data_IF_480293012857
#
_entry.id   IF_480293012857
#
_cell.length_a   1.000
_cell.length_b   1.000
_cell.length_c   1.000
_cell.angle_alpha   90.00
_cell.angle_beta   90.00
_cell.angle_gamma   90.00
#
_symmetry.space_group_name_H-M   'P 1'
#
loop_
_entity.id
_entity.type
_entity.pdbx_description
1 polymer ?
#
# COMPACT_ATOMS: atom_id res chain seq x y z
N UNK A 1 14.45 3.60 -33.92
CA UNK A 1 13.55 2.12 -33.35
C UNK A 1 11.99 2.41 -32.63
N UNK A 2 11.79 1.86 -33.31
CA UNK A 2 10.06 1.69 -33.25
C UNK A 2 9.63 1.21 -31.56
N UNK A 3 9.08 2.33 -30.63
CA UNK A 3 8.80 2.29 -29.55
C UNK A 3 8.22 0.64 -28.82
N UNK A 4 8.02 -0.64 -29.32
CA UNK A 4 7.36 -1.59 -28.92
C UNK A 4 6.94 -1.65 -27.69
N UNK A 5 7.45 -0.83 -26.37
CA UNK A 5 7.13 -0.96 -25.24
C UNK A 5 6.19 -0.47 -25.26
N UNK A 6 5.10 -0.55 -23.75
CA UNK A 6 3.90 -0.25 -23.31
C UNK A 6 4.27 0.56 -21.85
N UNK A 7 4.31 1.65 -22.16
CA UNK A 7 5.58 2.79 -21.39
C UNK A 7 4.19 2.82 -20.23
N UNK A 8 5.07 3.22 -18.97
CA UNK A 8 3.94 3.43 -17.64
C UNK A 8 3.28 4.66 -17.95
N UNK A 9 3.48 5.62 -18.88
CA UNK A 9 2.89 7.04 -19.20
C UNK A 9 1.31 6.12 -19.78
N UNK A 10 1.66 5.44 -21.08
CA UNK A 10 0.79 4.68 -21.41
C UNK A 10 -0.35 3.75 -20.70
N UNK A 11 0.42 3.16 -19.79
CA UNK A 11 -0.56 2.55 -18.49
C UNK A 11 -1.20 3.29 -17.96
N UNK A 12 -0.46 4.32 -17.61
CA UNK A 12 -1.71 5.17 -16.33
C UNK A 12 -2.76 6.00 -17.35
N UNK A 13 -2.32 6.10 -18.82
CA UNK A 13 -3.32 6.89 -19.51
C UNK A 13 -4.47 5.75 -19.40
N UNK A 14 -4.75 4.70 -19.82
CA UNK A 14 -5.35 3.58 -20.02
C UNK A 14 -6.11 3.46 -18.76
N UNK A 15 -5.69 3.67 -18.01
CA UNK A 15 -5.81 3.61 -16.25
C UNK A 15 -6.98 4.72 -15.81
N UNK A 16 -6.32 6.01 -16.66
CA UNK A 16 -7.64 7.00 -16.14
C UNK A 16 -8.67 7.19 -16.65
N UNK A 17 -8.13 6.58 -18.18
CA UNK A 17 -9.62 6.72 -19.26
C UNK A 17 -10.94 5.47 -18.50
N UNK A 18 -10.47 4.60 -18.28
CA UNK A 18 -11.01 3.71 -17.72
C UNK A 18 -11.64 3.81 -16.13
N UNK A 19 -10.92 3.90 -15.36
CA UNK A 19 -11.16 4.98 -13.88
C UNK A 19 -12.33 6.25 -14.01
N UNK A 20 -12.03 6.81 -14.71
CA UNK A 20 -13.30 8.18 -15.41
C UNK A 20 -14.40 7.02 -15.87
N UNK A 21 -14.79 6.37 -17.12
CA UNK A 21 -16.05 5.70 -17.42
C UNK A 21 -16.41 5.12 -16.18
N UNK A 22 -15.25 4.21 -15.15
CA UNK A 22 -15.82 3.25 -14.47
C UNK A 22 -16.59 4.55 -13.48
N UNK A 23 -16.40 5.94 -12.91
CA UNK A 23 -16.99 6.54 -12.33
C UNK A 23 -17.86 7.60 -12.49
N UNK A 24 -17.77 8.29 -13.73
CA UNK A 24 -19.09 8.34 -14.26
C UNK A 24 -20.35 7.32 -14.84
N UNK A 25 -20.19 6.17 -15.32
CA UNK A 25 -21.27 4.95 -15.05
C UNK A 25 -21.64 5.28 -13.29
N UNK A 26 -20.88 4.97 -12.15
CA UNK A 26 -21.36 4.85 -11.29
C UNK A 26 -22.13 6.24 -10.95
N UNK A 27 -21.75 7.84 -11.22
CA UNK A 27 -22.49 9.02 -10.89
C UNK A 27 -23.61 8.80 -11.31
N UNK A 28 -23.86 8.18 -12.87
CA UNK A 28 -24.93 8.10 -13.40
C UNK A 28 -26.03 6.99 -12.88
N UNK A 29 -25.17 5.74 -12.15
CA UNK A 29 -26.39 5.07 -11.58
C UNK A 29 -26.89 5.23 -10.32
N UNK A 30 -26.07 6.29 -9.56
CA UNK A 30 -26.55 7.12 -8.51
C UNK A 30 -28.04 7.86 -8.53
N UNK A 31 -27.58 8.65 -10.05
CA UNK A 31 -28.69 9.88 -10.05
C UNK A 31 -29.77 9.02 -10.58
N UNK A 32 -29.48 8.15 -11.39
CA UNK A 32 -30.95 7.77 -11.90
C UNK A 32 -31.31 6.79 -11.03
N UNK A 33 -31.30 6.24 -10.31
CA UNK A 33 -31.60 5.62 -9.38
C UNK A 33 -32.70 6.82 -8.15
N UNK A 34 -31.84 7.51 -8.19
CA UNK A 34 -32.82 8.83 -7.12
C UNK A 34 -33.64 9.37 -8.03
N UNK A 35 -33.97 9.34 -9.57
CA UNK A 35 -34.83 10.11 -10.06
C UNK A 35 -35.93 9.14 -10.30
N UNK A 36 -35.75 7.46 -9.94
CA UNK A 36 -37.00 6.60 -10.36
C UNK A 36 -37.27 6.59 -9.36
N UNK A 37 -36.34 6.84 -7.48
CA UNK A 37 -37.19 6.44 -6.72
C UNK A 37 -38.04 8.19 -6.43
N UNK A 38 -37.92 9.33 -6.96
CA UNK A 38 -38.23 10.54 -7.09
C UNK A 38 -39.82 10.00 -7.26
N UNK A 39 -39.71 9.07 -8.78
CA UNK A 39 -41.53 9.61 -9.39
C UNK A 39 -42.66 8.23 -8.45
N UNK A 40 -41.57 7.37 -7.41
CA UNK A 40 -42.07 6.43 -6.63
C UNK A 40 -42.59 7.02 -5.10
N UNK A 41 -43.15 7.60 -4.88
CA UNK A 41 -43.42 8.46 -4.05
C UNK A 41 -44.36 6.84 -2.80
N UNK A 42 -43.65 7.00 -1.61
CA UNK A 42 -43.70 5.80 -0.91
C UNK A 42 -43.24 4.25 -1.60
N UNK A 43 -42.16 3.94 -2.17
CA UNK A 43 -41.89 3.11 -2.59
C UNK A 43 -41.92 2.23 -1.74
N UNK A 44 -41.62 0.65 -1.76
CA UNK A 44 -41.48 -0.09 -1.17
C UNK A 44 -40.26 -0.52 -1.35
N UNK A 45 -39.64 -1.99 -0.30
CA UNK A 45 -38.30 -2.07 -0.59
C UNK A 45 -38.34 -3.16 -2.49
N UNK A 46 -38.90 -3.49 -2.11
CA UNK A 46 -39.24 -4.60 -3.50
C UNK A 46 -38.96 -3.24 -4.77
N UNK A 47 -40.10 -2.08 -5.17
CA UNK A 47 -39.49 -1.28 -5.80
C UNK A 47 -38.80 -0.33 -6.36
N UNK A 48 -37.91 -0.28 -4.54
CA UNK A 48 -36.35 0.49 -4.71
C UNK A 48 -35.44 -0.54 -5.24
N UNK A 49 -35.58 -1.80 -4.88
CA UNK A 49 -34.63 -2.58 -5.35
C UNK A 49 -34.53 -2.95 -6.72
N UNK A 50 -35.94 -3.21 -7.68
CA UNK A 50 -35.75 -2.92 -8.76
C UNK A 50 -35.76 -1.90 -9.55
N UNK A 51 -35.99 -0.91 -8.93
CA UNK A 51 -35.31 0.46 -9.39
C UNK A 51 -33.61 0.84 -10.05
N UNK A 52 -32.77 -0.13 -8.40
CA UNK A 52 -31.64 0.31 -8.29
C UNK A 52 -30.83 -1.37 -9.52
N UNK A 53 -32.10 -2.22 -9.64
CA UNK A 53 -31.53 -3.01 -11.07
C UNK A 53 -31.71 -2.19 -12.07
N UNK A 54 -32.40 -1.42 -12.71
CA UNK A 54 -32.75 -1.05 -13.66
C UNK A 54 -31.58 0.34 -13.61
N UNK A 55 -31.39 1.07 -12.72
CA UNK A 55 -30.35 2.20 -12.92
C UNK A 55 -29.16 1.63 -13.17
N UNK A 56 -28.54 0.68 -12.75
CA UNK A 56 -27.52 -0.37 -13.18
C UNK A 56 -27.96 -0.72 -14.56
N UNK A 57 -28.15 -1.73 -14.81
CA UNK A 57 -28.82 -1.88 -16.35
C UNK A 57 -28.77 -0.37 -17.28
N UNK A 58 -29.46 0.25 -16.93
CA UNK A 58 -29.01 1.25 -17.95
C UNK A 58 -27.75 2.80 -17.75
N UNK A 59 -26.90 2.39 -16.82
CA UNK A 59 -25.19 2.81 -16.66
C UNK A 59 -24.82 1.74 -17.44
N UNK A 60 -24.82 0.20 -17.35
CA UNK A 60 -23.89 -0.67 -18.59
C UNK A 60 -24.15 -0.39 -19.52
N UNK A 61 -25.32 -0.72 -20.29
CA UNK A 61 -26.10 -0.02 -21.57
C UNK A 61 -24.88 1.40 -21.95
N UNK A 62 -24.52 2.57 -21.57
CA UNK A 62 -24.47 3.60 -21.90
C UNK A 62 -22.62 3.28 -21.86
N UNK A 63 -22.17 3.15 -20.85
CA UNK A 63 -20.78 3.02 -20.27
C UNK A 63 -20.25 1.84 -20.53
N UNK A 64 -20.56 0.37 -20.73
CA UNK A 64 -20.10 -0.58 -20.59
C UNK A 64 -19.46 -0.91 -22.28
N UNK A 65 -20.17 -0.71 -23.34
CA UNK A 65 -19.60 -0.17 -24.94
C UNK A 65 -18.41 0.65 -24.76
N UNK A 66 -17.85 1.83 -24.66
CA UNK A 66 -17.33 2.45 -24.04
C UNK A 66 -16.07 2.05 -23.59
N UNK A 67 -16.27 1.32 -22.18
CA UNK A 67 -15.12 0.64 -21.48
C UNK A 67 -14.54 -0.60 -22.58
N UNK A 68 -15.29 -1.38 -23.16
CA UNK A 68 -15.02 -1.80 -24.53
C UNK A 68 -14.50 -1.95 -25.58
N UNK A 69 -14.33 -0.80 -26.31
CA UNK A 69 -13.73 0.13 -27.20
C UNK A 69 -12.59 0.33 -26.28
N UNK A 70 -12.30 1.18 -25.19
CA UNK A 70 -10.79 1.09 -24.92
C UNK A 70 -10.14 0.05 -24.73
N UNK A 71 -10.33 -0.88 -24.66
CA UNK A 71 -9.66 -2.22 -24.24
C UNK A 71 -9.71 -2.79 -25.84
N UNK A 72 -10.40 -2.59 -26.77
CA UNK A 72 -9.88 -3.16 -28.19
C UNK A 72 -9.20 -2.24 -28.65
N UNK A 73 -9.08 -0.65 -28.95
CA UNK A 73 -8.18 0.35 -29.31
C UNK A 73 -6.59 -0.14 -28.40
N UNK A 74 -6.87 -0.72 -27.51
CA UNK A 74 -5.52 -0.74 -26.44
C UNK A 74 -4.94 -2.73 -26.84
N UNK A 75 -6.02 -3.40 -27.22
CA UNK A 75 -5.09 -4.45 -28.10
C UNK A 75 -4.66 -4.33 -29.62
N UNK A 76 -5.58 -3.66 -30.45
CA UNK A 76 -5.34 -3.33 -31.54
C UNK A 76 -3.38 -2.88 -31.64
N UNK A 77 -3.62 -1.80 -30.91
CA UNK A 77 -2.04 -0.85 -30.86
C UNK A 77 -1.10 -1.80 -30.58
N UNK A 78 -1.42 -2.63 -29.27
CA UNK A 78 -0.09 -3.19 -28.70
C UNK A 78 0.26 -4.59 -29.54
N UNK A 79 -0.80 -4.95 -30.38
CA UNK A 79 -0.89 -6.46 -30.85
C UNK A 79 0.20 -5.45 -32.35
N UNK A 80 -0.19 -4.79 -33.11
CA UNK A 80 0.19 -4.08 -34.30
C UNK A 80 1.69 -3.38 -33.51
N UNK A 81 2.13 -2.94 -32.88
CA UNK A 81 3.47 -2.77 -32.53
C UNK A 81 4.30 -3.87 -32.22
N UNK A 82 3.62 -5.10 -32.23
CA UNK A 82 4.70 -6.37 -31.85
C UNK A 82 4.54 -6.72 -33.61
N UNK A 83 3.46 -6.37 -34.22
CA UNK A 83 3.67 -6.93 -35.54
C UNK A 83 2.86 -8.11 -35.70
N UNK A 84 1.84 -8.32 -34.67
CA UNK A 84 1.19 -8.94 -34.50
C UNK A 84 -0.74 -8.73 -35.35
N UNK A 85 -0.82 -9.09 -36.66
CA UNK A 85 -1.72 -8.64 -37.61
C UNK A 85 -3.40 -9.41 -36.89
N UNK A 86 -4.12 -8.66 -36.16
CA UNK A 86 -5.18 -8.81 -35.55
C UNK A 86 -6.53 -8.08 -36.18
N UNK A 87 -7.82 -8.23 -35.77
CA UNK A 87 -8.71 -7.47 -35.75
C UNK A 87 -9.99 -7.66 -34.37
N UNK A 88 -10.05 -6.54 -33.04
CA UNK A 88 -10.96 -6.89 -32.26
C UNK A 88 -12.38 -6.84 -32.61
N UNK A 89 -13.27 -7.49 -31.49
CA UNK A 89 -14.54 -7.26 -31.86
C UNK A 89 -15.08 -6.55 -30.62
N UNK A 90 -15.80 -6.00 -30.48
CA UNK A 90 -17.02 -6.07 -29.16
C UNK A 90 -17.48 -7.49 -28.55
N UNK A 91 -17.50 -7.82 -27.15
CA UNK A 91 -18.39 -8.69 -26.97
C UNK A 91 -19.05 -8.26 -25.48
N UNK A 92 -20.97 -8.40 -26.07
CA UNK A 92 -21.40 -8.66 -24.86
C UNK A 92 -21.15 -9.44 -23.41
N UNK A 93 -20.46 -8.96 -22.65
CA UNK A 93 -20.08 -10.11 -21.21
C UNK A 93 -20.44 -9.88 -19.64
N UNK A 94 -21.86 -9.12 -19.67
CA UNK A 94 -22.63 -9.21 -18.46
C UNK A 94 -23.40 -9.92 -18.42
N UNK A 95 -23.53 -10.82 -17.11
CA UNK A 95 -24.37 -11.72 -17.37
C UNK A 95 -25.26 -11.28 -16.36
N UNK A 96 -27.24 -10.88 -16.85
CA UNK A 96 -27.86 -10.67 -16.72
C UNK A 96 -28.29 -11.06 -15.18
N UNK A 97 -29.04 -12.14 -15.15
CA UNK A 97 -29.19 -13.14 -13.91
C UNK A 97 -28.29 -12.90 -12.77
N UNK A 98 -26.67 -12.73 -13.13
CA UNK A 98 -25.86 -12.45 -11.80
C UNK A 98 -26.00 -10.85 -11.34
N UNK A 99 -26.36 -10.17 -12.15
CA UNK A 99 -26.55 -8.82 -11.63
C UNK A 99 -27.85 -8.39 -10.76
N UNK A 100 -29.02 -8.91 -11.23
CA UNK A 100 -29.94 -9.08 -10.50
C UNK A 100 -30.05 -9.77 -8.98
N UNK A 101 -29.11 -11.26 -8.90
CA UNK A 101 -29.00 -11.61 -7.64
C UNK A 101 -28.12 -10.83 -6.62
N UNK A 102 -27.28 -10.13 -6.99
CA UNK A 102 -26.19 -9.28 -6.35
C UNK A 102 -27.25 -7.74 -5.84
N UNK A 103 -27.85 -7.38 -6.42
CA UNK A 103 -29.04 -5.92 -5.91
C UNK A 103 -29.90 -6.61 -5.29
N UNK A 104 -30.23 -7.78 -5.31
CA UNK A 104 -31.31 -8.39 -4.44
C UNK A 104 -30.63 -8.78 -3.18
N UNK A 105 -29.50 -9.20 -2.98
CA UNK A 105 -28.42 -8.96 -1.46
C UNK A 105 -28.22 -7.55 -1.05
N UNK A 106 -28.17 -7.05 -1.90
CA UNK A 106 -28.07 -5.27 -1.53
C UNK A 106 -29.03 -4.98 -0.87
N UNK A 107 -30.52 -5.23 -1.32
CA UNK A 107 -31.68 -5.22 -0.94
C UNK A 107 -31.90 -4.60 0.56
N UNK A 108 -30.86 -5.66 1.49
CA UNK A 108 -31.02 -5.63 2.77
C UNK A 108 -31.02 -4.77 3.34
N UNK A 109 -30.32 -3.75 2.91
CA UNK A 109 -29.99 -2.39 3.76
C UNK A 109 -31.15 -1.60 3.41
N UNK A 110 -31.86 -2.08 2.70
CA UNK A 110 -33.14 -1.09 2.31
C UNK A 110 -34.44 -1.43 3.63
N UNK A 111 -34.32 -3.09 3.87
CA UNK A 111 -34.78 -3.41 5.24
C UNK A 111 -34.24 -2.73 6.14
N UNK A 112 -33.38 -2.63 6.03
CA UNK A 112 -32.36 -2.16 7.80
C UNK A 112 -32.39 0.09 7.82
N UNK A 113 -32.93 0.16 6.62
CA UNK A 113 -32.97 1.55 6.67
C UNK A 113 -32.02 2.17 6.60
N UNK A 114 -31.00 1.37 5.89
CA UNK A 114 -29.80 2.07 5.13
C UNK A 114 -29.03 2.22 3.54
N UNK A 115 -30.48 3.21 3.03
CA UNK A 115 -30.75 3.40 1.80
C UNK A 115 -29.09 3.95 1.48
N UNK A 116 -28.29 5.11 1.94
CA UNK A 116 -27.23 5.00 1.63
C UNK A 116 -26.01 4.24 1.66
N UNK A 117 -26.24 3.00 2.02
CA UNK A 117 -25.37 1.65 2.00
C UNK A 117 -25.94 1.43 0.78
N UNK A 118 -26.69 1.14 0.46
CA UNK A 118 -27.51 0.19 -0.31
C UNK A 118 -27.21 1.38 -2.03
N UNK A 119 -27.25 2.55 -2.03
CA UNK A 119 -26.69 3.40 -2.93
C UNK A 119 -24.74 3.02 -3.32
N UNK A 120 -24.51 3.17 -1.96
CA UNK A 120 -23.02 2.62 -2.48
C UNK A 120 -22.30 1.54 -3.21
N UNK A 121 -22.79 0.47 -2.65
CA UNK A 121 -23.06 -0.90 -3.38
C UNK A 121 -23.53 -0.84 -4.53
N UNK A 122 -24.70 -0.32 -5.29
CA UNK A 122 -24.91 0.36 -6.61
C UNK A 122 -24.22 0.35 -7.37
N UNK A 123 -23.39 1.81 -6.77
CA UNK A 123 -22.23 2.58 -7.36
C UNK A 123 -21.08 1.89 -7.44
N UNK A 124 -20.25 1.26 -6.55
CA UNK A 124 -19.21 -0.20 -6.50
C UNK A 124 -19.28 -1.35 -7.15
N UNK A 125 -20.96 -1.55 -7.89
CA UNK A 125 -21.17 -2.89 -8.73
C UNK A 125 -21.18 -2.32 -10.30
N UNK A 126 -22.09 -0.88 -10.29
CA UNK A 126 -21.38 -0.22 -11.48
C UNK A 126 -19.73 -0.10 -11.89
N UNK A 127 -19.33 0.18 -11.27
CA UNK A 127 -17.86 0.30 -11.32
C UNK A 127 -16.88 -0.66 -11.55
N UNK A 128 -17.45 -2.19 -10.48
CA UNK A 128 -16.94 -3.09 -11.17
C UNK A 128 -17.10 -4.23 -12.37
N UNK A 129 -18.46 -3.81 -12.92
CA UNK A 129 -19.08 -4.56 -13.89
C UNK A 129 -18.22 -3.46 -15.45
N UNK A 130 -18.06 -2.63 -15.34
CA UNK A 130 -17.23 -1.48 -16.17
C UNK A 130 -15.86 -2.22 -16.48
N UNK A 131 -15.44 -2.14 -15.34
CA UNK A 131 -13.57 -2.77 -15.12
C UNK A 131 -13.96 -3.93 -15.65
N UNK A 132 -14.69 -4.83 -15.55
CA UNK A 132 -14.73 -6.15 -16.31
C UNK A 132 -15.26 -6.11 -17.22
N UNK A 133 -16.28 -5.23 -17.77
CA UNK A 133 -16.58 -5.58 -18.80
C UNK A 133 -14.92 -5.28 -20.09
N UNK A 134 -14.26 -4.09 -19.88
CA UNK A 134 -13.00 -3.77 -20.56
C UNK A 134 -11.77 -4.74 -20.42
N UNK A 135 -11.37 -5.58 -19.34
CA UNK A 135 -11.04 -6.95 -19.20
C UNK A 135 -11.56 -8.10 -19.90
N UNK A 136 -12.40 -8.19 -20.11
CA UNK A 136 -13.28 -9.54 -20.26
C UNK A 136 -13.72 -9.39 -22.07
N UNK A 137 -13.47 -8.06 -22.13
CA UNK A 137 -13.19 -7.92 -23.92
C UNK A 137 -11.88 -8.27 -24.29
N UNK A 138 -10.69 -7.36 -23.29
CA UNK A 138 -9.58 -7.78 -24.00
C UNK A 138 -9.41 -8.77 -23.84
N UNK A 139 -9.49 -9.90 -23.12
CA UNK A 139 -9.19 -11.12 -22.79
C UNK A 139 -9.77 -12.00 -23.82
N UNK A 140 -11.43 -11.65 -24.20
CA UNK A 140 -11.93 -12.46 -25.28
C UNK A 140 -11.18 -12.52 -26.85
N UNK A 141 -10.32 -11.28 -26.84
CA UNK A 141 -10.11 -10.98 -28.30
C UNK A 141 -8.54 -11.52 -28.01
N UNK A 142 -8.01 -11.69 -26.91
CA UNK A 142 -6.79 -12.12 -26.70
C UNK A 142 -6.54 -14.01 -27.77
N UNK A 143 -7.89 -14.83 -26.61
CA UNK A 143 -8.17 -15.55 -27.36
C UNK A 143 -8.54 -16.18 -28.43
N UNK A 144 -9.57 -15.37 -29.30
CA UNK A 144 -9.79 -15.51 -30.22
C UNK A 144 -8.69 -15.07 -31.58
N UNK A 145 -8.00 -13.88 -31.26
CA UNK A 145 -6.81 -13.98 -32.09
C UNK A 145 -5.56 -14.99 -31.76
N UNK A 146 -5.62 -15.90 -30.57
CA UNK A 146 -4.19 -16.37 -29.97
C UNK A 146 -3.15 -15.87 -29.80
N UNK A 147 -3.90 -14.56 -29.31
CA UNK A 147 -2.36 -13.72 -28.68
C UNK A 147 -2.12 -13.90 -27.20
N UNK A 148 -1.36 -14.19 -26.65
CA UNK A 148 -0.66 -14.73 -25.32
C UNK A 148 -1.28 -12.75 -24.23
N UNK A 149 -0.91 -12.91 -23.39
CA UNK A 149 -1.41 -12.15 -22.25
C UNK A 149 -0.65 -12.29 -21.11
N UNK A 150 -0.99 -10.87 -20.37
CA UNK A 150 -0.05 -11.45 -19.05
C UNK A 150 -1.16 -10.30 -17.99
N UNK A 151 -1.00 -10.79 -16.88
CA UNK A 151 -1.98 -9.76 -15.83
C UNK A 151 -0.97 -8.90 -14.88
N UNK A 152 -0.97 -7.26 -15.64
CA UNK A 152 -0.30 -6.23 -15.05
C UNK A 152 -1.18 -5.81 -13.29
N UNK A 153 -0.23 -5.71 -12.68
CA UNK A 153 -0.64 -5.27 -11.78
C UNK A 153 -0.72 -3.87 -11.35
N UNK A 154 -1.32 -2.97 -11.50
CA UNK A 154 -1.45 -1.49 -11.49
C UNK A 154 -1.72 -0.28 -10.43
N UNK A 155 -1.72 -0.95 -9.25
CA UNK A 155 -2.09 0.01 -8.17
C UNK A 155 -2.02 -1.06 -6.45
N UNK A 156 -2.52 0.20 -5.86
CA UNK A 156 -2.83 0.03 -4.60
C UNK A 156 -3.34 -1.45 -4.12
N UNK A 157 -4.46 -1.26 -5.13
CA UNK A 157 -5.89 -2.59 -4.94
C UNK A 157 -5.59 -3.61 -5.22
N UNK A 158 -4.08 -4.11 -5.73
CA UNK A 158 -3.62 -5.14 -6.29
C UNK A 158 -3.94 -6.12 -5.24
N UNK A 159 -5.10 -7.05 -5.36
CA UNK A 159 -5.35 -8.37 -4.48
C UNK A 159 -4.22 -9.67 -4.76
N UNK A 160 -4.12 -10.24 -3.33
CA UNK A 160 -3.20 -11.35 -3.64
C UNK A 160 -3.27 -12.23 -4.63
N UNK A 161 -4.66 -12.64 -4.87
CA UNK A 161 -4.59 -13.99 -6.02
C UNK A 161 -4.08 -12.85 -7.54
N UNK A 162 -4.83 -11.70 -7.85
CA UNK A 162 -3.95 -10.87 -8.82
C UNK A 162 -2.83 -10.86 -8.73
N UNK A 163 -2.09 -10.39 -7.89
CA UNK A 163 -0.65 -10.61 -7.80
C UNK A 163 -0.11 -11.89 -7.66
N UNK A 164 -0.30 -12.62 -7.33
CA UNK A 164 0.14 -14.51 -7.51
C UNK A 164 -0.23 -14.60 -9.55
N UNK A 165 -1.37 -14.53 -9.87
CA UNK A 165 -1.36 -14.48 -11.58
C UNK A 165 -0.12 -13.61 -12.10
N UNK A 166 0.00 -12.86 -11.71
CA UNK A 166 0.73 -11.48 -12.69
C UNK A 166 2.22 -12.25 -12.19
N UNK A 167 2.98 -13.12 -12.05
CA UNK A 167 4.05 -14.01 -11.58
C UNK A 167 4.46 -14.60 -12.95
N UNK A 168 3.16 -14.87 -13.65
CA UNK A 168 3.28 -16.03 -14.58
C UNK A 168 3.54 -14.93 -15.94
N UNK A 169 3.41 -13.85 -16.39
CA UNK A 169 4.09 -13.34 -17.63
C UNK A 169 3.12 -13.34 -18.44
N UNK A 170 3.11 -13.65 -19.63
CA UNK A 170 2.65 -14.02 -21.17
C UNK A 170 2.61 -15.44 -21.01
N UNK A 171 2.29 -16.36 -19.79
CA UNK A 171 2.18 -17.60 -20.08
C UNK A 171 0.57 -18.33 -19.96
N UNK A 172 0.15 -17.21 -20.47
CA UNK A 172 -1.70 -17.32 -20.19
C UNK A 172 -2.06 -17.68 -22.09
N UNK A 173 -2.15 -19.06 -22.42
CA UNK A 173 -2.48 -19.08 -23.87
C UNK A 173 -4.49 -19.72 -23.64
N UNK A 174 -4.83 -19.59 -22.44
CA UNK A 174 -6.55 -20.12 -22.57
C UNK A 174 -6.86 -19.47 -21.22
N UNK A 175 -8.04 -19.77 -21.03
CA UNK A 175 -9.13 -18.86 -20.41
C UNK A 175 -9.06 -20.11 -18.70
N UNK A 176 -8.49 -21.36 -18.81
CA UNK A 176 -8.47 -21.69 -17.72
C UNK A 176 -6.76 -21.61 -16.92
N UNK A 177 -6.01 -21.64 -17.66
CA UNK A 177 -4.82 -21.01 -17.46
C UNK A 177 -4.63 -19.30 -16.49
N UNK A 178 -5.69 -18.87 -16.78
CA UNK A 178 -5.98 -17.44 -16.30
C UNK A 178 -6.11 -17.41 -15.11
N UNK A 179 -6.92 -18.60 -14.75
CA UNK A 179 -7.08 -18.26 -13.25
C UNK A 179 -9.25 -18.99 -13.65
N UNK A 180 -9.55 -19.14 -14.59
CA UNK A 180 -10.98 -19.28 -15.11
C UNK A 180 -11.59 -18.66 -15.71
N UNK A 181 -13.15 -18.58 -15.70
CA UNK A 181 -14.36 -18.40 -16.74
C UNK A 181 -14.63 -16.75 -16.83
N UNK A 182 -13.53 -15.95 -16.73
CA UNK A 182 -13.64 -14.61 -16.64
C UNK A 182 -14.38 -13.93 -15.69
N UNK A 183 -14.77 -14.51 -14.51
CA UNK A 183 -14.93 -14.59 -13.39
C UNK A 183 -14.05 -13.93 -12.79
N UNK A 184 -12.98 -14.15 -12.54
CA UNK A 184 -11.94 -13.65 -11.65
C UNK A 184 -11.69 -12.28 -11.50
N UNK A 185 -12.39 -11.26 -12.03
CA UNK A 185 -12.20 -9.87 -11.30
C UNK A 185 -12.87 -9.95 -10.19
N UNK A 186 -12.20 -9.34 -9.43
CA UNK A 186 -12.96 -8.78 -7.84
C UNK A 186 -13.84 -7.74 -8.17
N UNK A 187 -14.62 -6.88 -6.82
CA UNK A 187 -14.62 -5.86 -6.84
C UNK A 187 -13.56 -4.92 -6.43
N UNK A 188 -12.77 -3.59 -7.00
CA UNK A 188 -12.20 -3.19 -6.13
C UNK A 188 -10.32 -3.99 -6.83
N UNK A 189 -10.60 -4.41 -8.27
CA UNK A 189 -9.28 -5.61 -8.48
C UNK A 189 -8.73 -4.56 -9.91
N UNK A 190 -7.46 -3.74 -9.47
CA UNK A 190 -6.97 -3.07 -10.36
C UNK A 190 -6.09 -3.81 -11.31
N UNK A 191 -5.78 -4.43 -11.25
CA UNK A 191 -5.07 -5.35 -12.73
C UNK A 191 -5.66 -5.71 -14.10
N UNK A 192 -4.64 -5.14 -15.03
CA UNK A 192 -5.13 -4.46 -16.31
C UNK A 192 -4.47 -5.99 -17.30
N UNK A 193 -5.03 -6.46 -18.09
CA UNK A 193 -4.79 -7.91 -19.05
C UNK A 193 -4.15 -6.96 -20.39
N UNK A 194 -3.10 -7.26 -20.56
CA UNK A 194 -1.85 -6.48 -21.61
C UNK A 194 -1.57 -7.99 -21.96
N UNK A 195 -2.52 -7.80 -23.82
CA UNK A 195 -1.87 -8.74 -25.01
C UNK A 195 -0.30 -8.75 -25.15
N UNK A 196 0.13 -9.35 -25.47
CA UNK A 196 1.99 -8.85 -25.93
C UNK A 196 2.67 -10.69 -26.10
N UNK A 197 3.80 -10.54 -26.50
CA UNK A 197 4.79 -11.76 -26.35
C UNK A 197 5.71 -11.91 -25.54
N UNK A 198 6.58 -10.73 -25.10
CA UNK A 198 7.58 -10.46 -24.00
C UNK A 198 7.27 -9.94 -22.30
N UNK A 199 7.51 -10.01 -21.84
CA UNK A 199 6.94 -9.30 -20.23
C UNK A 199 8.23 -8.02 -20.08
N UNK A 200 9.48 -7.66 -21.18
CA UNK A 200 10.19 -6.46 -21.45
C UNK A 200 9.48 -5.57 -22.39
N UNK A 201 8.60 -5.76 -22.69
CA UNK A 201 7.44 -4.85 -23.48
C UNK A 201 6.57 -4.55 -22.89
N UNK A 202 7.10 -4.05 -21.30
CA UNK A 202 5.72 -3.48 -20.29
C UNK A 202 6.86 -3.11 -19.37
N UNK A 203 6.77 -2.04 -19.59
CA UNK A 203 7.57 -0.87 -18.34
C UNK A 203 7.05 -1.18 -16.95
N UNK A 204 8.14 -1.43 -16.25
CA UNK A 204 7.91 -1.74 -14.63
C UNK A 204 7.22 -3.17 -14.44
N UNK A 205 6.88 -3.98 -15.49
CA UNK A 205 6.77 -5.29 -14.98
C UNK A 205 7.58 -6.22 -14.92
N UNK A 206 8.21 -6.73 -14.28
CA UNK A 206 9.00 -7.79 -14.19
C UNK A 206 8.38 -9.18 -13.29
N UNK A 207 8.12 -10.56 -14.05
CA UNK A 207 6.95 -11.68 -12.88
C UNK A 207 8.25 -12.44 -12.39
N UNK A 208 9.36 -12.03 -13.04
CA UNK A 208 10.49 -12.96 -11.55
C UNK A 208 10.93 -11.95 -10.61
N UNK A 209 10.48 -10.44 -10.60
CA UNK A 209 10.74 -10.05 -9.62
C UNK A 209 9.30 -10.49 -8.56
N UNK A 210 7.96 -10.36 -9.15
CA UNK A 210 7.07 -10.10 -8.68
C UNK A 210 7.11 -11.48 -7.98
N UNK A 211 7.56 -12.89 -8.60
CA UNK A 211 7.77 -14.20 -7.75
C UNK A 211 8.48 -13.91 -7.24
N UNK A 212 10.34 -13.57 -6.90
CA UNK A 212 10.92 -13.39 -5.84
C UNK A 212 10.07 -12.91 -4.60
N UNK A 213 9.44 -11.98 -4.90
CA UNK A 213 8.38 -10.75 -4.00
C UNK A 213 7.62 -11.76 -3.23
N UNK A 214 6.86 -12.74 -3.95
CA UNK A 214 5.69 -13.65 -3.90
C UNK A 214 6.30 -14.47 -2.40
N UNK A 215 7.63 -15.10 -3.16
CA UNK A 215 8.09 -16.01 -2.06
C UNK A 215 8.30 -15.72 -0.52
N UNK A 216 9.55 -14.44 -0.29
CA UNK A 216 9.53 -13.28 0.30
C UNK A 216 8.68 -13.45 1.15
N UNK A 217 7.37 -12.82 0.68
CA UNK A 217 5.82 -12.66 1.65
C UNK A 217 5.81 -14.17 2.06
N UNK A 218 6.09 -15.54 1.53
CA UNK A 218 5.41 -16.50 2.03
C UNK A 218 6.54 -17.13 3.16
N UNK A 219 8.00 -16.35 3.13
CA UNK A 219 8.98 -16.77 4.17
C UNK A 219 8.13 -16.03 5.62
N UNK A 220 7.98 -14.63 4.96
CA UNK A 220 7.83 -13.50 5.97
C UNK A 220 7.01 -13.49 6.79
N UNK A 221 5.96 -14.14 6.24
CA UNK A 221 4.65 -13.65 7.13
C UNK A 221 3.97 -14.80 6.80
N UNK A 222 4.24 -16.39 6.60
CA UNK A 222 3.42 -17.86 6.84
C UNK A 222 1.97 -17.65 6.15
N UNK A 223 1.87 -16.90 4.56
CA UNK A 223 0.76 -16.74 3.51
C UNK A 223 1.03 -18.05 2.61
N UNK A 224 -0.06 -18.29 1.86
CA UNK A 224 0.11 -19.48 0.89
C UNK A 224 -0.96 -18.50 0.09
N UNK A 225 -0.43 -18.00 -1.03
CA UNK A 225 -1.76 -16.81 -2.15
C UNK A 225 -2.47 -17.98 -2.97
N UNK A 226 -2.40 -19.47 -3.02
CA UNK A 226 -3.63 -19.94 -3.41
C UNK A 226 -4.70 -20.29 -2.54
N UNK A 227 -4.66 -20.34 -1.39
CA UNK A 227 -5.13 -20.13 0.21
C UNK A 227 -6.49 -19.26 0.08
N UNK A 228 -7.56 -19.85 0.12
CA UNK A 228 -8.48 -18.04 0.11
C UNK A 228 -8.45 -17.58 1.62
N UNK A 229 -7.86 -18.24 2.40
CA UNK A 229 -8.76 -17.48 4.18
C UNK A 229 -6.75 -16.70 4.12
N UNK A 230 -6.29 -16.65 2.90
CA UNK A 230 -5.14 -16.17 3.52
C UNK A 230 -5.53 -14.80 2.53
N UNK A 231 -5.89 -14.57 2.16
CA UNK A 231 -6.19 -13.39 0.63
C UNK A 231 -6.45 -11.87 1.48
N UNK A 232 -7.07 -11.99 2.70
CA UNK A 232 -7.19 -10.68 3.20
C UNK A 232 -5.54 -10.45 3.83
N UNK A 233 -5.06 -11.13 4.69
CA UNK A 233 -3.83 -11.08 4.96
C UNK A 233 -2.91 -10.33 4.06
N UNK A 234 -2.69 -11.17 2.91
CA UNK A 234 -1.80 -11.00 1.45
C UNK A 234 -2.37 -9.54 1.30
N UNK A 235 -3.46 -8.95 1.07
CA UNK A 235 -4.00 -8.09 0.88
C UNK A 235 -3.42 -6.67 1.86
N UNK A 236 -3.50 -6.67 3.03
CA UNK A 236 -2.90 -5.66 3.80
C UNK A 236 -1.65 -5.77 3.74
N UNK A 237 -0.52 -7.02 3.31
CA UNK A 237 1.18 -6.93 3.41
C UNK A 237 1.16 -6.21 2.03
N UNK A 238 0.41 -6.40 1.23
CA UNK A 238 1.00 -5.61 -0.17
C UNK A 238 0.39 -3.90 -0.11
N UNK A 239 -0.76 -3.53 0.66
CA UNK A 239 -0.83 -2.00 0.69
C UNK A 239 0.11 -2.15 1.61
N UNK A 240 0.73 -2.16 3.23
CA UNK A 240 2.11 -1.97 3.10
C UNK A 240 3.27 -1.64 2.75
N UNK A 241 3.60 -2.64 2.27
CA UNK A 241 4.55 -2.39 1.38
C UNK A 241 4.70 -0.91 0.14
N UNK A 242 3.02 -1.10 -0.07
CA UNK A 242 3.00 0.05 -1.34
C UNK A 242 2.82 1.93 -0.35
N UNK A 243 2.54 1.30 0.84
CA UNK A 243 2.47 2.50 1.80
C UNK A 243 4.01 2.91 1.98
N UNK A 244 4.84 1.71 2.59
CA UNK A 244 6.03 1.70 2.87
C UNK A 244 6.73 2.45 1.57
N UNK A 245 6.45 2.29 0.28
CA UNK A 245 7.29 2.83 -0.26
C UNK A 245 7.15 4.12 -1.16
N UNK A 246 5.60 4.77 -0.86
CA UNK A 246 5.39 6.03 -0.74
C UNK A 246 6.03 7.20 0.36
N UNK A 247 6.32 6.39 1.89
CA UNK A 247 6.58 7.10 2.69
C UNK A 247 8.12 7.17 2.63
N UNK A 248 9.11 6.28 1.38
CA UNK A 248 10.42 6.49 1.57
C UNK A 248 10.70 7.16 0.15
N UNK A 249 10.04 7.74 -0.53
CA UNK A 249 9.80 8.89 -1.77
C UNK A 249 9.69 10.12 -0.95
N UNK A 250 8.83 10.13 -0.07
CA UNK A 250 8.54 11.32 0.97
C UNK A 250 9.62 11.77 2.13
N UNK A 251 10.17 10.82 2.45
CA UNK A 251 11.57 10.72 2.96
C UNK A 251 12.85 11.64 2.25
N UNK A 252 12.59 11.02 1.24
CA UNK A 252 14.16 11.22 0.02
C UNK A 252 13.93 12.72 -0.25
N UNK A 253 12.51 13.58 -0.25
CA UNK A 253 11.93 14.62 -0.78
C UNK A 253 12.97 15.61 0.33
N UNK A 254 12.64 15.35 1.19
CA UNK A 254 13.74 16.27 2.68
C UNK A 254 14.79 15.76 2.76
N UNK A 255 15.20 14.77 2.99
CA UNK A 255 16.44 14.12 2.98
C UNK A 255 17.73 14.88 3.30
N UNK A 256 18.14 15.37 1.90
CA UNK A 256 19.40 16.24 1.96
C UNK A 256 19.47 17.56 2.23
N UNK A 257 18.28 18.35 2.64
CA UNK A 257 18.18 19.10 3.66
C UNK A 257 17.80 19.54 5.21
N UNK A 258 17.28 18.18 5.52
CA UNK A 258 17.77 17.96 7.24
C UNK A 258 18.64 17.25 7.46
N UNK A 259 19.49 16.30 6.57
CA UNK A 259 21.15 16.13 7.14
C UNK A 259 21.67 17.20 6.80
N UNK A 260 21.79 18.43 6.14
CA UNK A 260 22.57 19.32 6.08
C UNK A 260 22.63 20.39 7.18
N UNK A 261 21.05 20.76 7.59
CA UNK A 261 20.48 21.08 9.08
C UNK A 261 21.68 20.43 10.13
N UNK A 262 21.02 19.17 10.34
CA UNK A 262 22.09 18.39 11.24
C UNK A 262 23.24 18.42 11.37
N UNK A 263 23.98 18.38 10.06
CA UNK A 263 25.58 18.23 9.93
C UNK A 263 25.98 19.95 10.40
N UNK A 264 25.22 20.88 9.89
CA UNK A 264 25.88 22.47 10.57
C UNK A 264 25.96 22.33 12.41
N UNK A 265 25.22 21.38 13.21
CA UNK A 265 24.78 21.49 14.83
C UNK A 265 25.81 20.58 15.50
N UNK A 266 27.04 19.95 14.65
CA UNK A 266 27.65 19.01 15.14
C UNK A 266 29.25 19.97 15.98
N UNK A 267 29.64 19.49 17.08
CA UNK A 267 30.54 20.19 17.48
C UNK A 267 31.85 19.16 18.26
N UNK A 268 32.42 19.63 19.26
CA UNK A 268 33.79 18.00 19.52
C UNK A 268 32.96 16.83 20.29
N UNK A 269 31.95 17.69 20.76
CA UNK A 269 31.16 16.39 21.89
C UNK A 269 30.00 15.81 21.33
N UNK A 270 29.50 16.45 19.72
CA UNK A 270 28.68 15.75 19.05
C UNK A 270 28.39 15.70 17.75
N UNK A 271 28.20 14.53 17.74
CA UNK A 271 28.79 13.72 16.25
C UNK A 271 27.55 12.58 15.87
N UNK A 272 27.20 13.15 14.57
CA UNK A 272 25.75 12.71 13.78
C UNK A 272 26.67 10.99 13.14
N UNK A 273 25.98 9.69 13.60
CA UNK A 273 26.33 8.99 13.21
C UNK A 273 25.53 7.87 12.14
N UNK A 274 25.75 6.94 11.77
CA UNK A 274 24.87 5.66 10.68
C UNK A 274 24.17 6.51 9.74
N UNK A 275 24.23 7.49 9.30
CA UNK A 275 24.04 7.98 8.04
C UNK A 275 23.56 7.24 6.94
N UNK A 276 24.28 6.32 6.46
CA UNK A 276 23.80 5.21 5.40
C UNK A 276 22.69 4.33 5.89
N UNK A 277 21.85 4.61 7.38
CA UNK A 277 21.07 3.95 7.59
C UNK A 277 19.45 4.82 8.52
N UNK A 278 19.72 6.40 7.99
CA UNK A 278 18.82 7.48 8.18
C UNK A 278 17.32 6.89 7.50
N UNK A 279 17.22 6.41 6.07
CA UNK A 279 16.02 6.27 5.85
C UNK A 279 15.53 4.33 6.25
N UNK A 280 14.64 4.33 6.75
CA UNK A 280 14.14 2.98 7.28
C UNK A 280 14.28 2.48 5.89
N UNK A 281 14.35 0.88 5.91
CA UNK A 281 14.48 0.17 4.85
C UNK A 281 13.10 -0.06 4.63
N UNK A 282 12.57 -0.65 3.27
CA UNK A 282 11.34 -0.86 2.67
C UNK A 282 10.80 -2.19 3.59
N UNK A 283 11.20 -3.24 3.80
CA UNK A 283 10.62 -4.36 4.24
C UNK A 283 10.36 -4.07 5.71
N UNK A 284 11.57 -3.26 6.62
CA UNK A 284 11.40 -2.95 7.66
C UNK A 284 10.35 -2.00 8.21
N UNK A 285 9.75 -0.85 7.08
CA UNK A 285 8.52 -0.09 7.24
C UNK A 285 7.46 -0.94 7.14
N UNK A 286 7.51 -1.63 5.49
CA UNK A 286 6.46 -2.99 5.42
C UNK A 286 5.87 -3.25 6.14
N UNK A 287 6.73 -4.08 7.45
CA UNK A 287 6.53 -5.15 8.19
C UNK A 287 5.89 -3.88 9.68
N UNK A 288 6.76 -3.03 9.72
CA UNK A 288 5.77 -2.04 10.72
C UNK A 288 4.79 -1.70 10.75
N UNK A 289 4.21 -0.92 9.51
CA UNK A 289 3.20 -0.85 9.23
C UNK A 289 1.83 -1.86 9.13
N UNK A 290 2.18 -2.96 8.42
CA UNK A 290 1.02 -4.39 9.03
C UNK A 290 1.22 -4.96 10.27
N UNK A 291 2.05 -5.01 11.31
CA UNK A 291 1.92 -5.16 12.56
C UNK A 291 1.20 -4.45 13.15
N UNK A 292 1.46 -2.57 13.07
CA UNK A 292 0.85 -1.97 13.77
C UNK A 292 -0.90 -1.86 13.29
N UNK A 293 -1.33 -2.82 12.12
CA UNK A 293 -2.58 -2.21 11.31
C UNK A 293 -2.89 -3.57 12.25
N UNK A 294 -2.40 -4.78 12.32
CA UNK A 294 -2.99 -6.30 12.77
C UNK A 294 -3.54 -5.74 14.38
N UNK A 295 -2.26 -4.95 14.84
CA UNK A 295 -2.43 -5.14 16.33
C UNK A 295 -3.76 -4.05 16.56
N UNK A 296 -3.84 -3.17 16.61
CA UNK A 296 -5.12 -1.71 15.98
C UNK A 296 -6.19 -1.86 15.31
N UNK A 297 -6.15 -3.18 14.58
CA UNK A 297 -7.39 -3.27 13.71
C UNK A 297 -7.72 -2.03 12.76
N UNK A 298 -6.81 -1.12 12.15
CA UNK A 298 -6.71 -0.05 11.83
C UNK A 298 -5.90 -0.81 9.99
N UNK A 299 -6.73 0.36 9.18
CA UNK A 299 -5.95 0.16 7.61
C UNK A 299 -4.61 0.55 7.48
N UNK A 300 -4.15 -0.08 6.87
CA UNK A 300 -2.42 0.11 6.56
C UNK A 300 -2.28 2.06 5.71
N UNK A 301 -3.44 1.93 5.47
CA UNK A 301 -3.20 3.46 5.36
C UNK A 301 -3.16 4.66 6.62
N UNK A 302 -3.94 4.23 7.45
CA UNK A 302 -4.54 5.19 8.21
C UNK A 302 -3.56 4.85 9.47
N UNK A 303 -2.31 3.78 9.62
CA UNK A 303 -1.45 3.21 10.12
C UNK A 303 -0.22 4.23 9.84
N UNK A 304 0.05 4.23 8.31
CA UNK A 304 1.23 4.68 7.55
C UNK A 304 1.03 6.39 7.82
N UNK A 305 -0.14 7.18 8.20
CA UNK A 305 -0.18 8.69 8.37
C UNK A 305 0.79 8.77 9.87
N UNK A 306 0.65 7.67 10.52
CA UNK A 306 1.37 7.61 12.18
C UNK A 306 2.78 7.65 12.05
N UNK A 307 3.52 7.05 10.97
CA UNK A 307 4.67 6.81 11.20
C UNK A 307 5.56 8.08 11.15
N UNK A 308 6.61 8.35 12.51
CA UNK A 308 6.89 9.64 12.07
C UNK A 308 8.69 8.73 12.28
N UNK A 309 9.08 7.97 11.89
CA UNK A 309 10.72 7.26 12.15
C UNK A 309 11.50 6.72 10.69
N UNK A 310 10.13 7.16 9.66
CA UNK A 310 10.97 6.71 8.39
C UNK A 310 12.02 7.81 8.01
N UNK A 311 12.74 8.57 8.24
CA UNK A 311 14.06 9.58 8.21
C UNK A 311 14.26 9.32 9.52
N UNK A 312 15.28 9.04 10.13
CA UNK A 312 15.79 8.95 11.24
C UNK A 312 17.44 9.28 11.14
N UNK A 313 17.88 10.21 12.45
CA UNK A 313 18.90 10.68 12.42
C UNK A 313 19.27 9.82 14.01
N UNK A 314 21.06 10.03 14.06
CA UNK A 314 21.81 9.82 15.11
C UNK A 314 22.63 10.35 16.21
N UNK A 315 22.50 11.35 17.03
CA UNK A 315 23.83 11.90 17.59
C UNK A 315 24.71 11.14 18.52
N UNK A 316 25.70 11.23 18.20
CA UNK A 316 26.39 10.69 19.99
C UNK A 316 27.18 11.87 20.47
N UNK A 317 26.75 11.81 21.66
CA UNK A 317 26.56 12.88 22.78
C UNK A 317 27.47 12.14 23.62
N UNK A 318 28.65 12.91 24.27
CA UNK A 318 29.48 13.01 25.32
C UNK A 318 28.62 12.60 26.55
N UNK A 319 29.11 11.18 27.68
CA UNK A 319 28.24 11.81 28.78
C UNK A 319 28.38 12.57 29.53
N UNK A 320 29.06 13.58 29.76
CA UNK A 320 29.63 14.56 30.71
C UNK A 320 28.80 16.37 30.39
N UNK A 321 28.50 16.22 28.75
CA UNK A 321 27.67 17.37 28.50
C UNK A 321 26.56 16.83 27.93
N UNK A 322 25.93 15.68 27.71
CA UNK A 322 24.62 15.12 27.20
C UNK A 322 23.30 16.12 27.30
N UNK A 323 23.32 16.29 28.08
CA UNK A 323 22.02 17.55 28.51
C UNK A 323 21.94 18.26 27.68
N UNK A 324 23.37 19.51 28.21
CA UNK A 324 23.50 20.81 27.46
C UNK A 324 23.44 20.76 25.97
N UNK A 325 24.32 19.43 25.62
CA UNK A 325 23.92 19.36 23.80
C UNK A 325 22.74 18.98 23.98
N UNK A 326 22.00 18.44 24.04
CA UNK A 326 20.79 18.49 23.51
C UNK A 326 20.13 19.19 23.48
N UNK A 327 19.57 20.20 24.92
CA UNK A 327 19.14 21.65 24.38
C UNK A 327 19.82 22.52 23.74
N UNK A 328 20.77 22.49 23.24
CA UNK A 328 21.60 23.54 22.06
C UNK A 328 21.26 23.00 21.02
N UNK A 329 21.01 21.55 20.54
CA UNK A 329 20.92 21.02 19.06
C UNK A 329 19.46 21.39 19.27
N UNK A 330 18.57 20.85 20.53
CA UNK A 330 17.27 21.44 20.06
C UNK A 330 16.56 22.68 20.15
N UNK A 331 17.21 24.24 20.70
CA UNK A 331 16.97 25.32 20.73
C UNK A 331 17.18 25.64 19.33
N UNK A 332 18.72 25.45 19.07
CA UNK A 332 19.12 25.69 17.43
C UNK A 332 18.02 25.06 15.90
N UNK A 333 17.57 24.11 16.63
CA UNK A 333 16.51 23.47 15.61
C UNK A 333 15.40 24.22 15.56
N UNK A 334 15.01 24.84 16.88
CA UNK A 334 13.54 25.77 17.05
C UNK A 334 14.02 27.19 16.73
N UNK A 335 15.11 27.44 16.28
CA UNK A 335 15.43 28.75 15.63
C UNK A 335 15.35 28.77 13.83
N UNK A 336 15.54 27.63 13.63
CA UNK A 336 15.10 26.97 12.45
C UNK A 336 14.20 26.73 11.86
N UNK A 337 12.85 27.04 13.08
CA UNK A 337 11.40 26.81 12.70
C UNK A 337 10.99 24.97 12.66
N UNK A 338 12.10 24.06 13.77
CA UNK A 338 11.82 22.93 13.77
C UNK A 338 10.98 22.55 15.30
N UNK A 339 10.38 22.11 15.65
CA UNK A 339 10.00 21.60 16.86
C UNK A 339 9.39 20.31 17.03
N UNK A 340 10.04 19.88 18.27
CA UNK A 340 9.44 18.33 19.32
C UNK A 340 8.14 18.60 18.78
N UNK A 341 7.87 16.94 18.40
CA UNK A 341 6.19 16.84 18.49
C UNK A 341 6.26 15.70 19.80
N UNK A 342 7.30 14.74 20.23
CA UNK A 342 7.59 14.08 20.87
C UNK A 342 8.61 13.14 21.20
N UNK A 343 8.84 12.71 22.62
CA UNK A 343 10.32 13.01 23.17
C UNK A 343 10.01 11.74 24.11
N UNK A 344 10.84 10.81 23.69
CA UNK A 344 10.72 9.41 24.33
C UNK A 344 12.39 9.33 24.67
N UNK A 345 12.54 9.34 26.36
CA UNK A 345 13.81 9.30 27.02
C UNK A 345 14.07 8.16 28.33
N UNK A 346 14.52 6.60 27.33
CA UNK A 346 14.89 5.66 28.02
C UNK A 346 16.19 5.79 28.73
N UNK A 347 16.68 6.83 28.31
CA UNK A 347 18.33 6.78 29.08
C UNK A 347 18.21 6.61 30.50
N UNK A 348 17.18 7.33 31.12
CA UNK A 348 16.79 6.93 32.77
C UNK A 348 16.69 5.66 33.41
N UNK A 349 15.66 4.80 32.35
CA UNK A 349 15.39 3.97 32.73
C UNK A 349 16.60 2.21 32.42
N UNK A 350 16.52 1.98 33.68
CA UNK A 350 17.91 0.66 33.63
C UNK A 350 17.02 -0.43 33.15
N UNK A 351 15.99 -0.87 33.44
CA UNK A 351 15.03 -1.84 32.91
C UNK A 351 14.40 -1.60 31.47
N UNK A 352 14.96 -0.74 30.78
CA UNK A 352 14.44 -0.85 29.12
C UNK A 352 15.38 -1.93 28.17
N UNK A 353 14.76 -2.37 27.44
CA UNK A 353 15.47 -2.54 26.45
C UNK A 353 16.46 -1.95 25.19
N UNK A 354 16.09 -0.82 25.24
CA UNK A 354 16.41 0.14 24.34
C UNK A 354 16.89 1.81 25.59
N UNK A 355 18.34 1.88 25.83
CA UNK A 355 18.43 3.19 25.99
C UNK A 355 19.18 4.17 25.76
N UNK A 356 18.31 5.08 25.09
CA UNK A 356 18.61 6.42 24.18
C UNK A 356 17.70 7.85 24.44
N UNK A 357 17.62 8.51 23.49
CA UNK A 357 16.49 9.41 23.55
C UNK A 357 15.87 9.57 22.08
N UNK A 358 14.71 9.32 21.84
CA UNK A 358 14.01 9.62 20.56
C UNK A 358 13.16 11.07 20.64
N UNK A 359 13.37 11.64 19.85
CA UNK A 359 12.71 12.72 19.88
C UNK A 359 12.37 12.81 18.30
N UNK A 360 11.03 13.14 18.15
CA UNK A 360 10.12 13.64 16.98
C UNK A 360 10.05 14.83 16.48
N UNK A 361 10.61 15.31 15.52
CA UNK A 361 10.83 16.67 15.42
C UNK A 361 9.78 16.70 13.91
N UNK A 362 9.08 17.92 14.14
CA UNK A 362 8.28 18.87 13.03
C UNK A 362 9.12 19.59 12.60
N UNK A 363 9.16 19.81 10.96
CA UNK A 363 10.03 20.94 10.73
C UNK A 363 8.35 22.10 10.27
N UNK A 364 9.06 23.09 9.66
CA UNK A 364 8.14 24.16 9.79
C UNK A 364 7.20 24.01 8.54
N UNK A 365 7.46 22.87 7.35
CA UNK A 365 6.47 23.15 6.65
C UNK A 365 5.84 21.36 7.21
N UNK A 366 5.84 21.36 8.31
CA UNK A 366 5.10 19.79 8.53
C UNK A 366 5.61 18.53 8.46
N UNK A 367 7.01 18.13 7.49
CA UNK A 367 7.01 17.13 7.18
C UNK A 367 7.88 16.57 8.80
N UNK A 368 8.08 15.26 9.70
CA UNK A 368 8.56 14.68 10.77
C UNK A 368 9.98 13.91 10.45
N UNK A 369 10.84 13.78 11.04
CA UNK A 369 12.28 13.00 11.29
C UNK A 369 11.90 12.67 13.01
N UNK A 370 13.06 11.45 12.83
CA UNK A 370 12.66 11.01 14.34
C UNK A 370 14.90 11.66 14.18
N UNK A 371 15.13 12.68 15.88
CA UNK A 371 16.52 12.52 15.91
C UNK A 371 16.45 11.64 17.37
N UNK A 372 17.71 10.92 17.35
CA UNK A 372 17.83 9.88 18.30
C UNK A 372 19.47 10.69 19.03
N UNK A 373 19.56 10.55 20.64
CA UNK A 373 20.31 10.98 21.25
C UNK A 373 21.18 9.53 21.56
N UNK A 374 22.11 9.30 21.52
CA UNK A 374 23.08 8.38 22.40
C UNK A 374 24.57 8.71 22.92
N UNK A 375 24.98 7.94 24.33
CA UNK A 375 26.45 7.91 24.21
C UNK A 375 26.87 7.12 23.19
N UNK A 376 28.32 7.27 23.02
CA UNK A 376 29.23 5.83 22.49
C UNK A 376 28.63 4.05 23.14
N UNK A 377 28.65 4.29 24.19
CA UNK A 377 28.45 3.39 24.84
C UNK A 377 27.01 2.87 24.91
N UNK A 378 26.01 3.60 24.90
CA UNK A 378 24.34 3.51 24.68
C UNK A 378 23.91 3.15 22.94
N UNK A 379 24.77 3.41 21.89
CA UNK A 379 24.85 3.04 20.51
C UNK A 379 25.17 1.87 19.95
N UNK A 380 27.13 1.75 20.56
CA UNK A 380 27.42 -0.02 21.25
C UNK A 380 26.52 -1.31 21.05
N UNK A 381 25.99 -1.09 22.56
CA UNK A 381 24.73 -1.56 23.19
C UNK A 381 23.49 -1.79 22.14
N UNK A 382 22.89 -1.05 21.63
CA UNK A 382 22.17 -0.82 20.67
C UNK A 382 22.25 -1.78 19.09
N UNK A 383 23.30 -1.29 18.51
CA UNK A 383 23.95 -1.39 17.51
C UNK A 383 24.64 -2.77 17.16
N UNK A 384 25.28 -3.13 18.01
CA UNK A 384 25.95 -4.54 18.21
C UNK A 384 25.95 -5.66 19.07
N UNK A 385 25.01 -5.62 20.25
CA UNK A 385 24.48 -6.34 21.05
C UNK A 385 23.37 -6.54 20.89
N UNK A 386 22.23 -5.71 20.91
CA UNK A 386 20.95 -5.99 20.89
C UNK A 386 20.31 -5.65 19.58
N UNK A 387 20.81 -5.71 18.57
CA UNK A 387 19.96 -5.51 17.02
C UNK A 387 19.42 -7.08 16.91
N UNK A 388 20.74 -7.77 16.72
CA UNK A 388 19.72 -9.39 16.56
C UNK A 388 18.81 -9.86 17.16
N UNK A 389 19.20 -9.41 18.06
CA UNK A 389 18.11 -10.20 19.54
C UNK A 389 16.98 -9.75 19.02
N UNK A 390 16.84 -8.07 18.61
CA UNK A 390 15.62 -7.38 18.60
C UNK A 390 14.82 -7.71 17.49
N UNK A 391 15.82 -8.11 16.37
CA UNK A 391 15.23 -8.41 14.76
C UNK A 391 14.30 -10.22 15.73
N UNK A 392 14.79 -10.79 15.84
CA UNK A 392 14.55 -11.90 16.23
C UNK A 392 13.24 -11.84 17.18
N UNK A 393 13.03 -11.23 18.45
CA UNK A 393 11.85 -10.82 19.54
C UNK A 393 10.73 -10.06 18.82
N UNK A 394 10.95 -9.10 17.76
CA UNK A 394 9.98 -8.26 17.23
C UNK A 394 9.10 -9.45 16.16
N UNK A 395 9.86 -10.57 15.79
CA UNK A 395 9.05 -11.58 14.36
C UNK A 395 7.89 -12.04 14.88
N UNK A 396 7.11 -12.28 14.74
CA UNK A 396 5.44 -12.73 14.74
C UNK A 396 5.86 -14.35 14.82
N UNK A 397 6.58 -15.21 14.19
CA UNK A 397 7.08 -16.68 14.60
C UNK A 397 7.10 -16.97 15.70
N UNK A 398 8.06 -16.07 16.59
CA UNK A 398 9.43 -16.06 17.61
C UNK A 398 7.89 -16.30 18.97
N UNK A 399 8.20 -17.63 19.21
CA UNK A 399 7.41 -18.23 20.39
C UNK A 399 7.23 -17.39 21.55
N UNK A 400 6.41 -16.93 22.28
CA UNK A 400 6.32 -16.22 23.43
C UNK A 400 7.32 -16.32 24.84
N UNK A 401 7.70 -17.28 25.44
CA UNK A 401 8.56 -17.82 25.76
C UNK A 401 10.19 -17.40 25.18
N UNK A 402 10.50 -17.47 24.12
CA UNK A 402 11.49 -17.08 23.37
C UNK A 402 12.03 -15.67 23.40
N UNK A 403 10.81 -15.03 23.38
CA UNK A 403 10.83 -13.22 23.13
C UNK A 403 11.20 -12.90 24.67
N UNK A 404 10.36 -13.52 25.86
CA UNK A 404 11.03 -13.27 27.25
C UNK A 404 12.32 -13.23 27.60
N UNK A 405 13.23 -14.43 27.04
CA UNK A 405 13.89 -14.69 27.10
C UNK A 405 15.19 -13.08 26.37
N UNK A 406 14.82 -13.46 24.97
CA UNK A 406 15.45 -12.62 24.08
C UNK A 406 15.19 -10.76 25.02
N UNK A 407 13.88 -10.36 25.45
CA UNK A 407 13.96 -9.42 26.56
C UNK A 407 14.55 -8.92 27.81
N UNK A 408 14.71 -10.01 28.34
CA UNK A 408 15.72 -10.23 29.60
C UNK A 408 17.33 -10.29 29.03
N UNK A 409 17.33 -10.30 27.99
CA UNK A 409 19.35 -10.46 27.34
C UNK A 409 19.50 -8.89 27.07
N UNK A 410 18.53 -8.35 26.41
CA UNK A 410 18.53 -6.85 26.18
C UNK A 410 18.89 -5.89 27.25
N UNK A 411 17.54 -6.75 28.26
CA UNK A 411 17.55 -5.93 29.20
C UNK A 411 19.28 -5.98 30.09
N UNK A 412 18.90 -7.16 30.12
CA UNK A 412 20.82 -7.06 30.70
C UNK A 412 22.23 -6.09 30.12
N UNK A 413 22.04 -6.70 28.60
CA UNK A 413 22.96 -5.64 28.06
C UNK A 413 23.23 -4.38 28.40
N UNK A 414 21.29 -3.61 28.35
CA UNK A 414 21.32 -2.15 28.53
C UNK A 414 21.37 -1.53 29.81
N UNK A 415 21.18 -2.37 30.96
CA UNK A 415 21.49 -2.07 32.53
C UNK A 415 22.65 -1.62 33.03
N UNK A 416 23.87 -2.10 32.11
CA UNK A 416 25.21 -1.82 32.50
C UNK A 416 25.53 -0.33 31.93
N UNK A 417 24.86 0.31 30.71
CA UNK A 417 24.90 1.56 30.12
C UNK A 417 24.58 2.73 31.16
N UNK A 418 26.05 3.36 31.24
CA UNK A 418 26.02 4.58 32.42
C UNK A 418 25.11 5.70 32.05
N UNK A 419 24.16 6.01 32.68
CA UNK A 419 23.62 6.80 32.14
C UNK A 419 24.09 8.30 33.30
N UNK A 420 23.91 9.51 31.55
CA UNK A 420 24.66 10.23 31.61
C UNK A 420 23.83 11.57 32.71
N UNK A 421 24.94 12.70 32.64
CA UNK A 421 24.48 13.39 33.71
C UNK A 421 23.43 14.21 33.35
N UNK A 422 21.98 14.51 34.09
CA UNK A 422 20.94 16.03 33.47
C UNK A 422 20.13 15.03 32.33
N UNK A 423 20.09 13.61 32.17
CA UNK A 423 19.09 13.10 31.61
C UNK A 423 17.63 13.34 32.46
N UNK A 424 17.50 13.44 33.49
CA UNK A 424 16.23 13.60 33.92
C UNK A 424 15.65 14.87 33.59
N UNK A 425 16.29 15.59 33.07
CA UNK A 425 15.54 17.32 32.82
C UNK A 425 15.37 17.08 31.35
N UNK A 426 15.84 15.88 30.81
CA UNK A 426 14.85 15.53 29.29
C UNK A 426 13.84 15.15 29.39
N UNK A 427 12.50 15.95 28.67
CA UNK A 427 11.15 15.30 28.80
C UNK A 427 10.29 16.12 28.83
N UNK A 428 9.21 15.36 28.48
CA UNK A 428 7.84 16.91 28.49
C UNK A 428 7.15 17.27 27.51
N UNK A 429 7.13 16.57 26.16
CA UNK A 429 6.15 16.47 24.80
C UNK A 429 5.95 15.18 24.62
N UNK A 430 4.39 14.77 24.67
CA UNK A 430 3.90 13.88 23.94
C UNK A 430 2.98 13.21 25.17
#
# INVERSE_FOLDING_TARGET
MSNHKFSKKEQDAYREELASAMEDAAQFTTEYFEALKAALPNATVAQLRDAGIEAIQMSLNAFGPQAAELACELFETLCERQGIDVSSKLYQTIEQGLLDKKVRYFAQNLVNDDEAKFRQQLASLTRYYVFREANSNMLRNCWKNNVKYARVPSGIETCGFCFMLSTRGFDYESKRSAGGDGNSFHVNCDCIIVPGLKNDDIDGYSPEFLKQEMIRMQQSYGVDFSERGDQKKISYILKSRQYAQGLIVDANLIDNRVTSMLKALESDSTKLTGLDFRIKSEPSLERKIYEDSKSSNAAPKDVSFGINDVLRYTYIVDNDSFAEDYFTIMNSLEEQGCRPVKIKNTLKDKQAIYRGINTVISTGNGENFELQFHTEESFDVKQNQNHSLYELFRLSATPESEKEELARQMVENSSAIKTPSGVEKIGGVG
#
